data_IF_536657767160
#
_entry.id   IF_536657767160
#
_cell.length_a   1.000
_cell.length_b   1.000
_cell.length_c   1.000
_cell.angle_alpha   90.00
_cell.angle_beta   90.00
_cell.angle_gamma   90.00
#
_symmetry.space_group_name_H-M   'P 1'
#
loop_
_entity.id
_entity.type
_entity.pdbx_description
1 polymer ?
#
# COMPACT_ATOMS: atom_id res chain seq x y z
N UNK A 1 16.79 19.14 28.21
CA UNK A 1 16.72 17.70 28.05
C UNK A 1 17.83 17.44 26.89
N UNK A 2 18.37 15.69 27.79
CA UNK A 2 20.08 15.54 27.36
C UNK A 2 19.65 15.01 26.51
N UNK A 3 20.53 14.51 25.12
CA UNK A 3 20.99 13.95 24.54
C UNK A 3 20.33 12.47 24.24
N UNK A 4 20.91 12.13 25.55
CA UNK A 4 20.93 10.30 26.49
C UNK A 4 19.09 10.35 26.04
N UNK A 5 18.12 11.19 27.18
CA UNK A 5 16.80 10.98 27.32
C UNK A 5 16.41 11.21 25.90
N UNK A 6 16.68 11.40 24.83
CA UNK A 6 16.12 11.67 23.34
C UNK A 6 15.94 10.28 22.64
N UNK A 7 17.25 9.90 23.14
CA UNK A 7 18.10 8.46 22.45
C UNK A 7 16.49 7.32 22.67
N UNK A 8 16.77 6.84 24.08
CA UNK A 8 15.88 6.36 24.65
C UNK A 8 14.35 6.41 24.60
N UNK A 9 14.05 7.86 24.18
CA UNK A 9 12.38 8.03 24.13
C UNK A 9 12.38 7.61 22.46
N UNK A 10 13.32 7.29 21.61
CA UNK A 10 13.54 7.26 19.95
C UNK A 10 13.21 5.83 20.22
N UNK A 11 14.05 5.38 21.34
CA UNK A 11 14.16 3.55 20.91
C UNK A 11 12.84 2.94 21.73
N UNK A 12 12.15 3.73 22.26
CA UNK A 12 10.88 3.15 22.85
C UNK A 12 9.49 3.60 21.75
N UNK A 13 10.00 4.36 20.83
CA UNK A 13 9.51 4.64 20.00
C UNK A 13 9.16 3.82 18.73
N UNK A 14 10.17 3.05 18.54
CA UNK A 14 10.62 1.95 17.85
C UNK A 14 9.28 1.17 16.89
N UNK A 15 8.71 0.39 17.75
CA UNK A 15 7.49 -0.42 17.60
C UNK A 15 6.76 0.41 16.87
N UNK A 16 6.39 1.89 17.53
CA UNK A 16 5.14 2.83 17.26
C UNK A 16 5.73 3.53 15.43
N UNK A 17 6.85 3.77 15.15
CA UNK A 17 7.56 4.28 13.76
C UNK A 17 6.85 2.92 12.97
N UNK A 18 7.55 1.64 13.13
CA UNK A 18 7.16 0.02 12.06
C UNK A 18 5.64 -0.15 12.33
N UNK A 19 4.67 -0.26 13.14
CA UNK A 19 3.33 -0.48 12.82
C UNK A 19 2.92 1.10 11.25
N UNK A 20 3.25 2.41 11.94
CA UNK A 20 2.82 3.88 11.09
C UNK A 20 3.22 3.21 9.77
N UNK A 21 4.31 2.40 9.59
CA UNK A 21 4.66 2.39 8.47
C UNK A 21 4.27 1.35 7.49
N UNK A 22 3.87 0.10 8.39
CA UNK A 22 3.05 -1.29 7.65
C UNK A 22 1.78 -0.51 7.77
N UNK A 23 1.32 0.08 8.26
CA UNK A 23 -0.22 0.66 8.50
C UNK A 23 -0.38 1.80 6.64
N UNK A 24 0.76 2.21 6.61
CA UNK A 24 1.03 3.53 5.69
C UNK A 24 0.98 2.44 4.18
N UNK A 25 1.44 0.84 4.22
CA UNK A 25 1.84 0.49 2.85
C UNK A 25 0.60 -0.60 2.96
N UNK A 26 -0.18 -0.88 4.22
CA UNK A 26 -1.67 -1.50 3.91
C UNK A 26 -2.23 -0.86 3.52
N UNK A 27 -2.63 0.72 3.27
CA UNK A 27 -3.60 1.68 3.18
C UNK A 27 -3.35 2.35 1.76
N UNK A 28 -1.53 2.13 1.22
CA UNK A 28 -1.11 2.07 0.04
C UNK A 28 -1.86 1.14 -0.75
N UNK A 29 -1.71 -0.52 -0.61
CA UNK A 29 -1.90 -1.13 -0.91
C UNK A 29 -3.60 -1.43 -1.29
N UNK A 30 -4.66 -1.37 -0.34
CA UNK A 30 -5.77 -1.53 -0.24
C UNK A 30 -6.03 -0.29 -1.01
N UNK A 31 -5.56 0.97 -1.06
CA UNK A 31 -5.86 2.36 -1.83
C UNK A 31 -6.82 1.58 -3.25
N UNK A 32 -8.17 2.10 -3.63
CA UNK A 32 -9.07 1.94 -4.59
C UNK A 32 -8.52 3.03 -5.88
N UNK A 33 -7.43 3.58 -5.75
CA UNK A 33 -6.95 4.55 -6.87
C UNK A 33 -6.53 3.64 -8.12
N UNK A 34 -5.92 1.94 -7.70
CA UNK A 34 -5.23 1.14 -8.42
C UNK A 34 -5.85 0.15 -8.87
N UNK A 35 -7.40 -0.18 -8.14
CA UNK A 35 -8.43 -0.76 -8.39
C UNK A 35 -8.64 -1.08 -10.02
N UNK A 36 -9.44 -0.35 -10.71
CA UNK A 36 -9.79 -0.34 -11.65
C UNK A 36 -8.54 -0.71 -12.56
N UNK A 37 -7.48 -0.44 -12.68
CA UNK A 37 -6.31 -1.49 -13.47
C UNK A 37 -5.85 -2.50 -13.10
N UNK A 38 -6.25 -3.12 -12.01
CA UNK A 38 -5.86 -4.61 -11.43
C UNK A 38 -6.98 -5.17 -11.63
N UNK A 39 -8.41 -4.67 -11.93
CA UNK A 39 -9.81 -5.23 -12.39
C UNK A 39 -9.72 -5.53 -13.88
N UNK A 40 -9.45 -4.17 -14.80
CA UNK A 40 -8.98 -4.31 -15.91
C UNK A 40 -8.14 -5.69 -16.41
N UNK A 41 -6.75 -5.66 -15.97
CA UNK A 41 -5.85 -6.56 -16.29
C UNK A 41 -6.45 -8.25 -15.99
N UNK A 42 -7.15 -8.10 -14.70
CA UNK A 42 -7.81 -9.84 -14.29
C UNK A 42 -8.99 -9.51 -15.43
N UNK A 43 -9.59 -8.90 -16.66
CA UNK A 43 -10.88 -9.24 -17.44
C UNK A 43 -10.14 -9.01 -18.31
N UNK A 44 -8.85 -9.48 -18.74
CA UNK A 44 -8.24 -9.89 -19.96
C UNK A 44 -8.40 -11.06 -20.48
N UNK A 45 -8.52 -12.34 -19.82
CA UNK A 45 -8.69 -13.31 -19.96
C UNK A 45 -10.28 -13.77 -20.57
N UNK A 46 -10.96 -12.72 -19.46
CA UNK A 46 -12.56 -12.65 -19.72
C UNK A 46 -13.33 -11.47 -20.47
N UNK A 47 -12.67 -10.57 -21.41
CA UNK A 47 -13.25 -9.89 -22.49
C UNK A 47 -13.43 -11.12 -23.27
N UNK A 48 -14.49 -11.00 -23.36
CA UNK A 48 -15.30 -11.48 -24.94
C UNK A 48 -14.98 -10.03 -26.10
N UNK A 49 -13.59 -10.30 -26.53
CA UNK A 49 -13.09 -9.92 -28.24
C UNK A 49 -13.77 -10.46 -29.18
N UNK A 50 -15.22 -9.87 -28.95
CA UNK A 50 -16.02 -9.62 -29.94
C UNK A 50 -16.05 -8.66 -31.44
N UNK A 51 -14.54 -8.20 -30.99
CA UNK A 51 -14.40 -7.38 -31.84
C UNK A 51 -12.94 -7.65 -32.72
N UNK A 52 -13.10 -8.50 -33.55
CA UNK A 52 -12.31 -8.40 -35.02
C UNK A 52 -12.73 -9.37 -35.84
N UNK A 53 -14.10 -9.30 -36.58
CA UNK A 53 -14.68 -9.88 -37.60
C UNK A 53 -15.30 -8.58 -38.50
N UNK A 54 -14.75 -7.36 -38.72
CA UNK A 54 -14.75 -6.54 -39.64
C UNK A 54 -14.10 -5.68 -40.40
#
# INVERSE_FOLDING_TARGET
>A
MTLEAISEFFRSLWGVWLMVLFLGIVFYAFRPRNKDRLEEYGNIPLRDDDDKER
#
